data_IF_318695981845
#
_entry.id   IF_318695981845
#
_cell.length_a   1.000
_cell.length_b   1.000
_cell.length_c   1.000
_cell.angle_alpha   90.00
_cell.angle_beta   90.00
_cell.angle_gamma   90.00
#
_symmetry.space_group_name_H-M   'P 1'
#
loop_
_entity.id
_entity.type
_entity.pdbx_description
1 polymer ?
#
# COMPACT_ATOMS: atom_id res chain seq x y z
N UNK A 1 5.82 20.04 -18.53
CA UNK A 1 5.02 18.73 -18.13
C UNK A 1 5.82 17.89 -19.05
N UNK A 2 6.37 16.95 -18.34
CA UNK A 2 6.74 15.28 -19.84
C UNK A 2 5.48 14.61 -20.06
N UNK A 3 5.74 14.16 -20.70
CA UNK A 3 4.77 13.01 -21.68
C UNK A 3 5.62 11.55 -21.01
N UNK A 4 4.54 11.11 -20.19
CA UNK A 4 4.52 9.80 -20.22
C UNK A 4 4.26 8.67 -21.74
N UNK A 5 5.42 8.30 -21.56
CA UNK A 5 4.92 7.22 -23.03
C UNK A 5 3.79 6.32 -22.10
N UNK A 6 2.95 5.70 -23.10
CA UNK A 6 2.04 4.88 -22.83
C UNK A 6 2.39 3.44 -22.50
N UNK A 7 3.03 3.25 -21.52
CA UNK A 7 3.63 2.17 -20.82
C UNK A 7 2.39 1.59 -20.43
N UNK A 8 2.50 -0.05 -19.99
CA UNK A 8 1.80 -0.67 -19.48
C UNK A 8 1.64 -0.35 -17.87
N UNK A 9 0.13 -1.00 -17.09
CA UNK A 9 0.35 -0.99 -15.81
C UNK A 9 0.89 -2.07 -15.48
N UNK A 10 1.47 -2.94 -16.17
CA UNK A 10 2.01 -4.00 -15.46
C UNK A 10 3.71 -3.31 -15.06
N UNK A 11 4.06 -2.18 -15.43
CA UNK A 11 5.64 -2.01 -15.59
C UNK A 11 5.64 -1.32 -13.76
N UNK A 12 6.24 -1.92 -13.09
CA UNK A 12 6.58 -1.40 -11.79
C UNK A 12 7.21 -0.30 -11.40
N UNK A 13 6.76 0.73 -10.73
CA UNK A 13 7.02 2.02 -10.65
C UNK A 13 8.50 1.77 -10.01
N UNK A 14 9.63 2.48 -10.01
CA UNK A 14 10.53 2.50 -9.43
C UNK A 14 10.93 0.78 -8.64
N UNK A 15 11.12 -0.29 -9.71
CA UNK A 15 11.07 -1.09 -9.41
C UNK A 15 12.30 -1.74 -9.22
N UNK A 16 13.80 -0.89 -9.50
CA UNK A 16 15.17 -0.93 -9.07
C UNK A 16 15.22 -1.13 -7.61
N UNK A 17 14.63 0.17 -7.17
CA UNK A 17 14.36 0.66 -5.68
C UNK A 17 13.64 0.23 -4.74
N UNK A 18 13.78 -1.14 -5.22
CA UNK A 18 12.20 -1.91 -4.07
C UNK A 18 13.32 -2.98 -3.07
N UNK A 19 13.23 -3.25 -1.96
CA UNK A 19 13.94 -4.01 -1.71
C UNK A 19 13.39 -5.11 -1.33
N UNK A 20 13.42 -6.13 -1.93
CA UNK A 20 12.23 -7.17 -1.82
C UNK A 20 12.64 -8.29 -0.61
N UNK A 21 13.95 -7.89 0.35
CA UNK A 21 14.18 -8.21 1.24
C UNK A 21 13.54 -8.22 2.41
N UNK A 22 13.12 -6.81 2.45
CA UNK A 22 11.97 -6.41 3.82
C UNK A 22 10.61 -6.12 3.24
N UNK A 23 9.70 -5.73 4.03
CA UNK A 23 8.59 -5.72 3.63
C UNK A 23 8.30 -4.17 2.85
N UNK A 24 7.37 -4.41 2.76
CA UNK A 24 6.82 -2.96 1.43
C UNK A 24 5.66 -2.23 1.77
N UNK A 25 5.99 -0.86 2.21
CA UNK A 25 4.82 -0.01 1.90
C UNK A 25 4.39 0.26 0.54
N UNK A 26 2.84 0.50 0.60
CA UNK A 26 2.34 0.62 -0.88
C UNK A 26 1.41 1.72 0.12
N UNK A 27 1.67 3.28 -0.63
CA UNK A 27 1.02 4.53 -0.59
C UNK A 27 0.85 4.78 -2.30
N UNK A 28 0.30 6.60 -2.22
CA UNK A 28 -0.50 6.88 -2.81
C UNK A 28 0.59 7.62 -3.79
N UNK A 29 1.51 8.43 -3.48
CA UNK A 29 2.15 9.76 -4.12
C UNK A 29 3.85 9.32 -4.18
N UNK A 30 4.37 9.76 -5.28
CA UNK A 30 6.10 9.90 -5.10
C UNK A 30 6.38 10.53 -3.73
N UNK A 31 5.76 11.42 -3.37
CA UNK A 31 6.53 12.37 -2.05
C UNK A 31 6.44 11.36 -0.94
N UNK A 32 5.31 10.17 -1.15
CA UNK A 32 4.91 9.67 0.49
C UNK A 32 5.92 8.25 -0.04
N UNK A 33 6.39 7.47 -1.04
CA UNK A 33 6.91 7.19 -0.75
C UNK A 33 9.18 6.90 -0.50
N UNK A 34 9.14 8.66 -1.04
CA UNK A 34 10.06 8.78 -0.39
C UNK A 34 10.72 8.75 1.03
N UNK A 35 9.22 9.29 1.78
CA UNK A 35 9.22 9.56 3.38
C UNK A 35 9.02 7.30 4.16
N UNK A 36 8.03 6.71 3.38
CA UNK A 36 8.07 6.00 3.49
C UNK A 36 9.03 4.40 3.76
N UNK A 37 10.08 5.00 2.59
CA UNK A 37 11.64 4.35 2.24
C UNK A 37 11.38 3.06 1.17
N UNK A 38 11.03 1.82 2.06
CA UNK A 38 10.91 0.93 1.09
C UNK A 38 9.18 0.77 0.20
N UNK A 39 9.51 1.44 -0.63
CA UNK A 39 7.68 1.79 -0.82
C UNK A 39 7.34 1.97 -2.25
N UNK A 40 6.28 1.71 -2.81
CA UNK A 40 5.94 1.65 -3.86
C UNK A 40 4.62 2.67 -4.68
N UNK A 41 4.24 4.20 -4.42
CA UNK A 41 3.36 4.70 -5.25
C UNK A 41 2.17 3.91 -6.15
N UNK A 42 1.26 3.75 -5.85
CA UNK A 42 -0.12 3.88 -6.83
C UNK A 42 -0.42 5.30 -7.83
N UNK A 43 0.26 6.44 -7.65
CA UNK A 43 -0.01 7.40 -8.19
C UNK A 43 -1.58 7.56 -9.21
N UNK A 44 -2.36 7.50 -8.02
CA UNK A 44 -3.89 7.75 -8.91
C UNK A 44 -4.08 6.10 -9.39
N UNK A 45 -3.31 5.10 -9.65
CA UNK A 45 -4.20 3.50 -10.03
C UNK A 45 -4.39 3.34 -8.90
N UNK A 46 -5.21 2.09 -9.39
CA UNK A 46 -5.55 0.86 -8.31
C UNK A 46 -5.10 -0.35 -8.65
N UNK A 47 -4.28 -0.82 -7.63
CA UNK A 47 -3.56 -2.35 -7.84
C UNK A 47 -4.49 -3.34 -8.20
N UNK A 48 -4.43 -4.10 -9.54
CA UNK A 48 -4.58 -5.06 -10.07
C UNK A 48 -3.74 -6.85 -9.83
N UNK A 49 -4.72 -7.39 -9.80
CA UNK A 49 -4.29 -9.02 -9.63
C UNK A 49 -2.77 -9.51 -10.76
N UNK A 50 -3.79 -9.08 -12.14
CA UNK A 50 -2.44 -9.02 -12.81
C UNK A 50 -1.57 -8.00 -13.38
N UNK A 51 -1.12 -7.15 -12.21
CA UNK A 51 -0.22 -6.15 -12.66
C UNK A 51 1.13 -6.96 -11.92
N UNK A 52 2.20 -6.46 -12.70
CA UNK A 52 3.50 -7.17 -12.08
C UNK A 52 3.76 -6.92 -10.72
N UNK A 53 3.35 -5.77 -10.11
CA UNK A 53 3.83 -5.67 -8.53
C UNK A 53 2.81 -6.31 -7.58
N UNK A 54 1.49 -6.92 -7.92
CA UNK A 54 0.86 -7.54 -7.15
C UNK A 54 1.44 -8.82 -7.84
N UNK A 55 2.24 -10.02 -8.58
CA UNK A 55 2.60 -11.02 -8.89
C UNK A 55 4.01 -10.90 -7.90
N UNK A 56 4.43 -10.42 -7.84
CA UNK A 56 6.16 -9.96 -7.43
C UNK A 56 5.51 -10.08 -5.70
N UNK A 57 4.82 -8.83 -5.71
CA UNK A 57 4.23 -8.99 -4.01
C UNK A 57 4.13 -10.93 -3.60
N UNK A 58 3.11 -10.96 -4.37
CA UNK A 58 2.49 -12.71 -3.68
C UNK A 58 3.53 -13.84 -4.24
N UNK A 59 4.12 -13.81 -5.55
CA UNK A 59 5.24 -14.55 -5.37
C UNK A 59 7.00 -14.84 -4.42
N UNK A 60 6.96 -13.52 -4.11
CA UNK A 60 7.99 -13.42 -3.31
C UNK A 60 7.27 -13.74 -1.40
N UNK A 61 6.10 -13.42 -1.34
CA UNK A 61 5.93 -13.91 -0.31
C UNK A 61 6.06 -12.51 1.09
N UNK A 62 5.82 -11.52 0.30
CA UNK A 62 6.28 -9.91 0.65
C UNK A 62 5.66 -9.47 1.84
N UNK A 63 5.54 -9.20 2.97
CA UNK A 63 4.75 -8.33 3.62
C UNK A 63 4.21 -7.02 3.53
N UNK A 64 3.49 -6.55 3.25
CA UNK A 64 2.32 -5.24 2.88
C UNK A 64 2.18 -4.59 4.17
N UNK A 65 2.61 -3.12 3.87
CA UNK A 65 1.77 -2.20 4.24
C UNK A 65 1.15 -1.47 3.97
N UNK A 66 -0.02 -0.94 4.08
CA UNK A 66 -0.87 -0.35 3.40
C UNK A 66 -0.78 0.94 3.61
N UNK A 67 -0.41 2.10 3.40
CA UNK A 67 -0.07 3.79 4.04
C UNK A 67 -0.99 4.43 3.24
N UNK A 68 -2.07 4.62 2.89
CA UNK A 68 -2.74 5.40 1.65
C UNK A 68 -3.27 6.25 2.21
N UNK A 69 -3.74 7.36 1.29
CA UNK A 69 -4.62 8.91 2.03
C UNK A 69 -5.82 8.49 2.54
N UNK A 70 -6.46 9.13 3.83
CA UNK A 70 -6.98 9.10 4.07
C UNK A 70 -9.00 8.82 3.74
N UNK A 71 -8.78 9.18 2.51
CA UNK A 71 -9.97 9.43 1.43
C UNK A 71 -10.13 8.77 0.23
N UNK A 72 -8.96 7.56 0.38
CA UNK A 72 -8.80 6.05 -0.55
C UNK A 72 -9.44 5.47 0.37
N UNK A 73 -10.21 5.09 1.26
CA UNK A 73 -10.67 4.13 1.84
C UNK A 73 -11.29 3.14 0.89
N UNK A 74 -11.97 3.42 -0.04
CA UNK A 74 -12.79 2.41 -0.59
C UNK A 74 -11.40 1.98 -1.74
N UNK A 75 -10.88 2.38 -2.32
CA UNK A 75 -9.15 1.77 -2.77
C UNK A 75 -8.68 0.80 -2.00
N UNK A 76 -8.29 1.30 -0.70
CA UNK A 76 -7.86 0.65 -0.12
C UNK A 76 -7.92 -0.88 0.48
N UNK A 77 -9.47 -0.92 1.08
CA UNK A 77 -10.65 -1.58 1.02
C UNK A 77 -10.76 -2.93 0.06
N UNK A 78 -10.54 -2.43 -1.22
CA UNK A 78 -10.67 -3.38 -2.59
C UNK A 78 -9.23 -4.12 -2.61
N UNK A 79 -8.34 -3.32 -2.19
CA UNK A 79 -6.56 -4.00 -2.39
C UNK A 79 -6.44 -4.73 -1.40
N UNK A 80 -7.24 -4.29 -0.30
CA UNK A 80 -6.89 -5.50 0.98
C UNK A 80 -7.59 -6.75 0.82
N UNK A 81 -8.57 -6.96 0.34
CA UNK A 81 -9.54 -7.57 0.12
C UNK A 81 -8.64 -8.83 -0.95
N UNK A 82 -8.14 -7.95 -2.20
CA UNK A 82 -7.08 -9.07 -3.07
C UNK A 82 -6.27 -9.60 -2.08
N UNK A 83 -5.22 -8.89 -1.57
CA UNK A 83 -3.97 -9.57 -0.92
C UNK A 83 -4.03 -10.02 0.03
N UNK A 84 -5.48 -10.50 0.73
CA UNK A 84 -6.10 -11.46 1.55
C UNK A 84 -6.34 -12.99 1.15
N UNK A 85 -7.00 -12.62 -0.32
CA UNK A 85 -6.89 -14.31 -1.01
C UNK A 85 -5.90 -14.63 -1.52
N UNK A 86 -4.83 -13.80 -1.83
CA UNK A 86 -3.56 -14.64 -1.73
C UNK A 86 -2.84 -14.96 -0.69
N UNK A 87 -3.32 -14.45 0.67
CA UNK A 87 -2.45 -15.00 1.89
C UNK A 87 -1.29 -14.17 1.84
N UNK A 88 -1.42 -12.89 1.40
CA UNK A 88 -0.21 -12.20 1.74
C UNK A 88 -0.29 -10.95 3.13
N UNK A 89 1.09 -11.30 3.66
CA UNK A 89 0.71 -10.94 5.19
C UNK A 89 0.51 -9.17 5.18
N UNK A 90 -0.54 -8.52 6.11
CA UNK A 90 -1.11 -7.06 5.15
C UNK A 90 -1.85 -6.84 6.90
N UNK A 91 -1.36 -5.20 6.78
CA UNK A 91 -0.99 -4.33 7.85
C UNK A 91 -1.30 -3.11 7.20
N UNK A 92 -2.31 -2.65 8.03
CA UNK A 92 -2.59 -0.85 7.83
C UNK A 92 -1.89 -0.20 8.87
N UNK A 93 -0.96 1.22 8.45
CA UNK A 93 -0.68 2.00 8.88
C UNK A 93 -1.60 3.03 8.86
N UNK A 94 -1.92 3.79 10.21
CA UNK A 94 -2.63 4.89 10.97
C UNK A 94 -2.05 6.06 10.73
N UNK A 95 -2.72 6.73 9.68
CA UNK A 95 -1.84 7.88 9.12
C UNK A 95 -2.31 8.76 9.82
N UNK A 96 -4.03 8.98 10.70
CA UNK A 96 -4.64 9.98 11.08
C UNK A 96 -4.26 11.17 11.19
N UNK A 97 -4.50 12.51 11.39
CA UNK A 97 -3.67 13.69 11.90
C UNK A 97 -2.95 14.29 10.53
N UNK A 98 -2.55 13.34 9.75
CA UNK A 98 -2.31 13.89 8.56
C UNK A 98 -3.12 13.68 7.13
N UNK A 99 -2.59 14.35 6.15
CA UNK A 99 -3.50 14.40 4.65
C UNK A 99 -2.67 13.10 3.96
N UNK A 100 -1.75 13.17 3.83
CA UNK A 100 -0.72 12.00 3.57
C UNK A 100 0.13 11.60 4.56
N UNK A 101 1.60 11.23 4.02
CA UNK A 101 2.05 10.25 4.27
C UNK A 101 3.26 11.38 4.12
N UNK A 102 3.33 12.21 2.82
CA UNK A 102 4.38 13.06 2.53
C UNK A 102 4.60 14.03 3.66
N UNK A 103 3.38 14.40 4.13
CA UNK A 103 3.71 15.29 5.48
C UNK A 103 4.08 15.31 6.45
N UNK A 104 4.55 13.35 6.82
CA UNK A 104 5.02 13.18 8.06
C UNK A 104 6.42 13.50 7.99
N UNK A 105 7.43 13.09 8.71
CA UNK A 105 8.73 13.27 9.01
C UNK A 105 9.26 11.47 9.02
N UNK A 106 10.00 10.83 8.44
CA UNK A 106 10.75 9.52 8.39
C UNK A 106 10.48 8.73 9.64
N UNK A 107 11.19 9.55 10.70
CA UNK A 107 10.86 9.00 12.07
C UNK A 107 9.15 8.94 12.39
N UNK A 108 8.40 9.85 12.20
CA UNK A 108 7.13 9.59 12.06
C UNK A 108 6.63 8.62 11.83
N UNK A 109 6.92 8.87 10.23
CA UNK A 109 5.94 7.51 9.54
C UNK A 109 6.85 5.86 10.13
N UNK A 110 8.00 6.15 10.62
CA UNK A 110 8.64 4.48 11.20
C UNK A 110 7.76 4.63 12.31
N UNK A 111 7.75 5.46 13.07
CA UNK A 111 6.40 5.00 14.59
C UNK A 111 5.66 4.39 14.04
N UNK A 112 5.10 5.10 13.51
CA UNK A 112 3.52 4.65 12.77
C UNK A 112 3.14 3.68 12.34
N UNK A 113 4.45 3.12 11.36
CA UNK A 113 4.81 1.92 10.87
C UNK A 113 4.58 0.81 11.98
N UNK A 114 5.34 0.88 13.01
CA UNK A 114 5.83 -0.16 14.48
C UNK A 114 4.76 0.00 14.90
N UNK A 115 3.56 0.65 14.78
CA UNK A 115 2.27 0.46 15.46
C UNK A 115 0.73 0.08 14.41
N UNK A 116 1.62 -0.18 13.47
CA UNK A 116 0.47 -0.59 12.25
C UNK A 116 -0.60 -2.13 12.87
N UNK A 117 -1.40 -2.00 12.25
CA UNK A 117 -2.69 -2.83 12.46
C UNK A 117 -2.58 -4.07 11.70
N UNK A 118 -2.41 -5.35 12.30
CA UNK A 118 -2.51 -6.86 11.33
C UNK A 118 -4.09 -6.92 11.39
N UNK A 119 -3.84 -6.51 9.96
CA UNK A 119 -5.52 -7.00 8.90
C UNK A 119 -5.79 -8.37 8.73
N UNK A 120 -6.82 -9.17 9.88
CA UNK A 120 -7.13 -10.39 9.47
C UNK A 120 -8.18 -10.92 8.94
N UNK A 121 -8.58 -11.82 7.98
CA UNK A 121 -9.78 -11.83 7.24
C UNK A 121 -10.96 -11.91 8.24
N UNK A 122 -11.23 -12.19 9.64
CA UNK A 122 -12.10 -12.40 10.20
C UNK A 122 -12.89 -11.12 10.93
N UNK A 123 -11.16 -9.71 11.19
CA UNK A 123 -11.57 -8.55 11.58
C UNK A 123 -12.08 -7.73 10.13
N UNK A 124 -11.11 -8.01 9.24
CA UNK A 124 -11.58 -7.37 8.24
C UNK A 124 -13.08 -7.30 7.91
N UNK A 125 -13.86 -8.67 7.83
CA UNK A 125 -15.21 -9.09 7.43
C UNK A 125 -16.19 -8.40 8.61
N UNK A 126 -15.94 -7.86 9.78
CA UNK A 126 -16.28 -7.79 10.81
C UNK A 126 -16.71 -6.17 10.47
N UNK A 127 -15.27 -5.19 10.23
CA UNK A 127 -15.20 -4.04 10.00
C UNK A 127 -16.14 -3.44 8.58
N UNK A 128 -16.08 -4.25 7.67
CA UNK A 128 -17.26 -4.06 6.38
C UNK A 128 -18.14 -4.25 6.38
N UNK A 129 -18.77 -5.29 7.62
CA UNK A 129 -20.30 -5.56 8.30
C UNK A 129 -21.01 -4.05 9.09
N UNK A 130 -20.01 -3.64 10.05
CA UNK A 130 -19.78 -2.64 10.51
C UNK A 130 -20.21 -0.72 9.86
N UNK A 131 -19.39 -1.33 9.07
CA UNK A 131 -19.11 -0.04 7.78
C UNK A 131 -20.37 -0.20 7.04
N UNK A 132 -20.88 -1.02 6.77
CA UNK A 132 -21.91 -1.41 6.35
C UNK A 132 -23.45 -1.08 6.01
N UNK A 133 -23.17 -0.74 7.65
CA UNK A 133 -24.98 -0.17 8.12
C UNK A 133 -24.94 1.22 8.15
#
# INVERSE_FOLDING_TARGET
RYLNPPVSNNILFNELYVDWNNDLCIVEGAFDAIVAGNAVPLLGSSLREDSKLFKEIVHRDTPVYLALDPDAKDKEQKIAKIFMQYDVELYKVDISGFDDVGEMTKNEFQNRKQNAAFIEMDNYLLYEALNAI
#
